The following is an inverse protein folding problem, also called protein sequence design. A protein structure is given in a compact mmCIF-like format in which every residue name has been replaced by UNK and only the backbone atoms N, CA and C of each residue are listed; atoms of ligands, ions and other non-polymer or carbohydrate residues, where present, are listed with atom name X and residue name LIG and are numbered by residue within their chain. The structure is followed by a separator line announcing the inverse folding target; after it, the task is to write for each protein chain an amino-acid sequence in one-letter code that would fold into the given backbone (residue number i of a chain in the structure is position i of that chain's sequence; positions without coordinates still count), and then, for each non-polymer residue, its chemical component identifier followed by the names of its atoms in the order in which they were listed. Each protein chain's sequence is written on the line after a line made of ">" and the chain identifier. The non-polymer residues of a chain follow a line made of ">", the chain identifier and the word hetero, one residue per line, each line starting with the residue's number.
data_IF_515961388034
#
_entry.id   IF_515961388034
#
_cell.length_a   1.000
_cell.length_b   1.000
_cell.length_c   1.000
_cell.angle_alpha   90.00
_cell.angle_beta   90.00
_cell.angle_gamma   90.00
#
_symmetry.space_group_name_H-M   'P 1'
#
loop_
_entity.id
_entity.type
_entity.pdbx_description
1 polymer ?
#
# COMPACT_ATOMS: atom_id res chain seq x y z
N UNK A 1 22.68 -32.34 1.04
CA UNK A 1 21.62 -32.40 1.68
C UNK A 1 21.28 -31.55 2.64
N UNK A 2 20.25 -30.70 2.11
CA UNK A 2 19.44 -29.44 3.02
C UNK A 2 18.80 -29.64 4.02
N UNK A 3 18.59 -29.37 5.10
CA UNK A 3 17.54 -29.75 6.24
C UNK A 3 16.14 -28.75 5.64
N UNK A 4 15.12 -29.68 5.37
CA UNK A 4 13.70 -29.55 4.80
C UNK A 4 13.27 -28.72 6.15
N UNK A 5 13.41 -28.49 7.62
CA UNK A 5 12.79 -27.91 9.28
C UNK A 5 12.50 -26.99 8.97
N UNK A 6 11.74 -25.91 7.89
CA UNK A 6 11.10 -24.85 7.99
C UNK A 6 9.83 -25.18 8.73
N UNK A 7 9.86 -24.58 10.03
CA UNK A 7 7.72 -24.28 10.30
C UNK A 7 6.98 -23.99 9.46
N UNK A 8 6.87 -24.78 8.41
CA UNK A 8 5.17 -24.23 7.74
C UNK A 8 4.06 -24.06 9.02
N UNK A 9 3.70 -22.60 8.94
CA UNK A 9 2.63 -22.59 9.54
C UNK A 9 1.24 -23.26 8.48
N UNK A 10 0.56 -23.79 9.87
CA UNK A 10 -0.13 -25.16 9.17
C UNK A 10 -1.36 -24.26 8.01
N UNK A 11 -2.00 -24.62 6.63
CA UNK A 11 -2.87 -23.69 6.13
C UNK A 11 -4.12 -23.77 6.55
N UNK A 12 -4.49 -25.30 7.02
CA UNK A 12 -5.61 -25.46 7.83
C UNK A 12 -6.41 -24.70 8.93
N UNK A 13 -5.45 -24.21 9.46
CA UNK A 13 -5.72 -23.86 10.87
C UNK A 13 -6.01 -22.24 10.81
N UNK A 14 -5.09 -21.11 9.28
CA UNK A 14 -5.41 -20.47 8.68
C UNK A 14 -6.71 -20.08 8.38
N UNK A 15 -7.32 -20.83 7.66
CA UNK A 15 -9.04 -21.14 7.05
C UNK A 15 -9.74 -21.49 8.20
N UNK A 16 -9.39 -21.77 9.39
CA UNK A 16 -10.24 -21.84 10.68
C UNK A 16 -10.49 -20.47 11.90
N UNK A 17 -9.67 -19.13 10.91
CA UNK A 17 -9.13 -18.57 11.97
C UNK A 17 -10.28 -17.31 11.74
N UNK A 18 -10.46 -16.58 12.82
CA UNK A 18 -10.93 -15.14 12.08
C UNK A 18 -10.41 -14.34 11.49
N UNK A 19 -10.94 -13.15 11.13
CA UNK A 19 -10.65 -12.35 10.54
C UNK A 19 -9.54 -11.49 11.44
N UNK A 20 -10.30 -11.03 12.18
CA UNK A 20 -9.57 -10.42 13.94
C UNK A 20 -9.09 -10.73 14.91
N UNK A 21 -8.78 -12.40 15.09
CA UNK A 21 -7.62 -13.24 15.50
C UNK A 21 -6.56 -12.96 14.50
N UNK A 22 -6.34 -13.14 13.15
CA UNK A 22 -5.63 -13.13 12.25
C UNK A 22 -4.81 -11.23 11.89
N UNK A 23 -5.69 -10.42 12.40
CA UNK A 23 -4.82 -9.07 12.04
C UNK A 23 -4.36 -9.17 13.76
N UNK A 24 -5.32 -9.39 14.52
CA UNK A 24 -4.48 -9.44 15.84
C UNK A 24 -3.25 -9.92 15.87
N UNK A 25 -2.74 -11.26 15.10
CA UNK A 25 -1.54 -12.08 15.21
C UNK A 25 -0.32 -11.08 14.89
N UNK A 26 -0.98 -10.76 13.64
CA UNK A 26 0.18 -9.74 12.60
C UNK A 26 0.68 -8.75 13.14
N UNK A 27 -0.29 -7.94 13.75
CA UNK A 27 -0.55 -6.59 15.07
C UNK A 27 0.99 -6.73 15.61
N UNK A 28 0.53 -8.35 16.60
CA UNK A 28 1.50 -8.59 17.25
C UNK A 28 2.92 -9.23 17.41
N UNK A 29 2.84 -9.85 15.63
CA UNK A 29 4.13 -10.36 15.74
C UNK A 29 5.11 -9.65 14.70
N UNK A 30 4.31 -8.57 13.97
CA UNK A 30 5.41 -7.57 13.39
C UNK A 30 4.80 -6.03 13.32
N UNK A 31 3.79 -6.25 14.00
CA UNK A 31 3.38 -4.61 14.58
C UNK A 31 2.33 -3.59 13.57
N UNK A 32 2.57 -2.67 13.57
CA UNK A 32 1.60 -1.98 12.67
C UNK A 32 2.36 -1.77 10.89
N UNK A 33 3.32 -1.68 11.10
CA UNK A 33 4.42 -2.36 9.85
C UNK A 33 4.13 -3.50 8.86
N UNK A 34 4.17 -4.67 9.92
CA UNK A 34 3.26 -6.13 9.34
C UNK A 34 2.32 -6.26 8.99
N UNK A 35 1.32 -5.26 9.37
CA UNK A 35 -0.23 -4.97 8.99
C UNK A 35 -0.02 -3.91 7.50
N UNK A 36 0.82 -3.27 7.25
CA UNK A 36 0.86 -2.57 5.55
C UNK A 36 2.01 -3.26 5.45
N UNK A 37 2.81 -4.30 5.47
CA UNK A 37 3.71 -5.23 4.73
C UNK A 37 3.06 -5.61 3.14
N UNK A 38 3.79 -4.81 2.41
CA UNK A 38 3.63 -4.31 1.05
C UNK A 38 2.76 -3.53 0.03
N UNK A 39 2.01 -2.51 1.11
CA UNK A 39 1.63 -1.18 0.70
C UNK A 39 2.58 -0.71 0.33
N UNK A 40 3.85 -0.25 0.43
CA UNK A 40 5.15 0.84 0.06
C UNK A 40 4.97 0.72 -1.39
N UNK A 41 5.26 -0.71 -2.27
CA UNK A 41 5.64 -0.97 -3.18
C UNK A 41 4.20 -0.77 -4.51
N UNK A 42 3.05 -1.22 -3.86
CA UNK A 42 1.62 -0.70 -4.31
C UNK A 42 1.78 0.95 -4.60
N UNK A 43 1.56 1.60 -3.39
CA UNK A 43 2.05 3.45 -3.64
C UNK A 43 3.10 3.24 -4.61
N UNK A 44 4.41 2.62 -4.17
CA UNK A 44 5.37 3.54 -5.72
C UNK A 44 4.74 3.24 -7.17
N UNK A 45 4.10 2.21 -6.98
CA UNK A 45 3.77 1.73 -8.55
C UNK A 45 2.15 2.80 -9.08
N UNK A 46 1.53 3.18 -7.60
CA UNK A 46 0.45 3.98 -8.26
C UNK A 46 1.04 5.39 -8.00
N UNK A 47 1.73 5.61 -7.39
CA UNK A 47 1.76 7.30 -6.81
C UNK A 47 2.12 8.14 -8.52
N UNK A 48 3.43 7.65 -8.99
CA UNK A 48 3.66 8.12 -10.36
C UNK A 48 2.58 8.91 -11.44
N UNK A 49 1.69 8.26 -11.45
CA UNK A 49 0.73 8.56 -12.60
C UNK A 49 -0.36 9.60 -11.67
N UNK A 50 -0.44 9.33 -10.71
CA UNK A 50 -1.24 10.84 -9.72
C UNK A 50 -0.50 11.74 -9.38
N UNK A 51 0.82 12.18 -9.84
CA UNK A 51 1.45 12.49 -9.80
C UNK A 51 1.60 13.50 -10.82
N UNK A 52 1.31 12.90 -12.11
CA UNK A 52 1.29 13.31 -13.84
C UNK A 52 0.08 13.81 -13.56
N UNK A 53 -1.18 13.32 -13.25
CA UNK A 53 -2.66 13.94 -13.67
C UNK A 53 -2.79 15.45 -12.70
N UNK A 54 -2.31 15.57 -11.18
CA UNK A 54 -1.99 16.42 -10.47
C UNK A 54 -1.29 17.89 -11.19
N UNK A 55 0.10 17.16 -11.92
CA UNK A 55 1.03 18.48 -12.49
C UNK A 55 0.30 18.96 -13.49
N UNK A 56 -0.10 17.86 -14.41
CA UNK A 56 -0.62 18.56 -15.95
C UNK A 56 -2.10 19.54 -14.96
N UNK A 57 -2.71 19.39 -14.16
CA UNK A 57 -4.18 20.34 -13.65
C UNK A 57 -3.29 21.64 -13.46
N UNK A 58 -2.18 21.55 -12.54
CA UNK A 58 -2.21 22.95 -12.25
C UNK A 58 -1.65 23.50 -13.19
N UNK A 59 -0.74 22.73 -14.20
CA UNK A 59 -0.11 23.26 -15.51
C UNK A 59 -1.24 24.35 -16.06
N UNK A 60 -2.35 23.80 -16.34
CA UNK A 60 -3.16 24.17 -17.20
C UNK A 60 -4.17 25.25 -16.05
N UNK A 61 -4.11 24.82 -14.71
CA UNK A 61 -5.03 25.79 -14.18
C UNK A 61 -3.67 27.29 -13.80
N UNK A 62 -2.77 27.14 -13.67
CA UNK A 62 -1.92 28.05 -13.88
C UNK A 62 -1.69 28.94 -15.36
N UNK A 63 -1.61 28.33 -16.45
CA UNK A 63 -2.29 28.78 -18.18
C UNK A 63 -3.41 29.57 -18.04
N UNK A 64 -4.57 28.76 -17.49
CA UNK A 64 -5.70 29.28 -17.68
C UNK A 64 -5.76 30.92 -16.49
N UNK A 65 -5.22 30.99 -15.59
CA UNK A 65 -5.11 32.27 -14.89
C UNK A 65 -4.01 33.43 -15.16
N UNK A 66 -3.24 32.84 -16.15
CA UNK A 66 -2.30 33.57 -16.53
C UNK A 66 -3.42 34.15 -17.66
N UNK A 67 -3.77 33.55 -18.92
CA UNK A 67 -4.62 34.16 -19.48
C UNK A 67 -5.87 34.98 -19.63
N UNK A 68 -6.54 34.59 -18.16
CA UNK A 68 -7.75 35.14 -17.25
C UNK A 68 -7.10 35.90 -16.40
N UNK A 69 -6.16 37.14 -16.01
CA UNK A 69 -5.98 37.74 -15.25
C UNK A 69 -7.25 37.94 -14.33
N UNK A 70 -7.16 38.10 -13.13
CA UNK A 70 -9.11 38.04 -13.10
C UNK A 70 -9.39 39.64 -13.06
N UNK A 71 -10.32 40.30 -13.91
CA UNK A 71 -10.45 41.44 -14.17
C UNK A 71 -11.91 41.63 -12.69
#
# INVERSE_FOLDING_TARGET
>A
MVPSNLPRKDPRRALNMTTRQTLWEIYRDGGVRGLFAGASPRVARAGPSVGIVVSFYEIVKYTLRYLHPDQ
#
